data_IF_668719038001
#
_entry.id   IF_668719038001
#
_cell.length_a   1.000
_cell.length_b   1.000
_cell.length_c   1.000
_cell.angle_alpha   90.00
_cell.angle_beta   90.00
_cell.angle_gamma   90.00
#
_symmetry.space_group_name_H-M   'P 1'
#
loop_
_entity.id
_entity.type
_entity.pdbx_description
1 polymer ?
#
# COMPACT_ATOMS: atom_id res chain seq x y z
N UNK A 1 19.84 -13.62 -12.29
CA UNK A 1 19.97 -14.86 -12.83
C UNK A 1 18.74 -15.41 -12.55
N UNK A 2 18.42 -16.00 -13.85
CA UNK A 2 16.65 -16.23 -14.10
C UNK A 2 16.53 -17.67 -13.29
N UNK A 3 16.28 -17.55 -12.26
CA UNK A 3 16.15 -19.14 -11.61
C UNK A 3 14.28 -19.76 -12.00
N UNK A 4 14.17 -20.67 -12.98
CA UNK A 4 13.06 -20.61 -13.04
C UNK A 4 12.96 -22.20 -12.40
N UNK A 5 11.41 -22.53 -11.88
CA UNK A 5 10.55 -23.53 -11.57
C UNK A 5 11.01 -24.77 -11.95
N UNK A 6 11.23 -25.89 -11.12
CA UNK A 6 11.40 -27.67 -11.47
C UNK A 6 10.39 -27.63 -12.87
N UNK A 7 9.10 -27.37 -12.78
CA UNK A 7 7.74 -26.89 -13.86
C UNK A 7 7.80 -26.75 -14.86
N UNK A 8 8.32 -25.15 -14.98
CA UNK A 8 9.12 -24.39 -15.73
C UNK A 8 10.44 -25.01 -16.77
N UNK A 9 11.00 -25.83 -15.89
CA UNK A 9 11.95 -26.08 -16.48
C UNK A 9 11.97 -27.85 -17.18
N UNK A 10 11.18 -28.44 -16.77
CA UNK A 10 10.31 -29.60 -17.35
C UNK A 10 9.60 -29.31 -18.76
N UNK A 11 8.79 -28.55 -18.38
CA UNK A 11 8.34 -27.97 -19.46
C UNK A 11 8.97 -27.19 -20.28
N UNK A 12 10.14 -26.40 -20.25
CA UNK A 12 11.25 -26.01 -21.41
C UNK A 12 11.70 -26.94 -22.24
N UNK A 13 12.21 -28.02 -21.30
CA UNK A 13 13.11 -29.08 -21.96
C UNK A 13 12.03 -30.11 -22.69
N UNK A 14 11.01 -30.16 -22.76
CA UNK A 14 10.30 -31.02 -23.18
C UNK A 14 9.54 -30.48 -24.50
N UNK A 15 9.09 -28.72 -24.41
CA UNK A 15 9.27 -28.20 -25.45
C UNK A 15 9.91 -28.03 -26.39
N UNK A 16 11.33 -28.66 -26.56
CA UNK A 16 12.07 -28.48 -27.17
C UNK A 16 12.35 -30.05 -28.29
N UNK A 17 11.71 -31.18 -27.84
CA UNK A 17 11.31 -31.96 -28.13
C UNK A 17 9.89 -32.12 -28.64
N UNK A 18 9.05 -31.58 -29.27
CA UNK A 18 7.52 -31.52 -29.18
C UNK A 18 7.67 -32.12 -31.13
N UNK A 19 7.51 -33.10 -30.93
CA UNK A 19 6.84 -33.79 -32.34
C UNK A 19 5.75 -33.14 -33.41
N UNK A 20 4.81 -33.00 -32.69
CA UNK A 20 3.70 -32.21 -33.35
C UNK A 20 3.12 -31.22 -32.11
N UNK A 21 2.96 -30.02 -32.66
CA UNK A 21 2.68 -28.99 -31.41
C UNK A 21 1.40 -28.09 -31.55
N UNK A 22 0.66 -27.43 -31.09
CA UNK A 22 -0.12 -26.46 -31.38
C UNK A 22 -0.12 -25.64 -29.95
N UNK A 23 -0.75 -24.42 -29.86
CA UNK A 23 -0.25 -23.12 -28.44
C UNK A 23 -0.74 -23.88 -27.45
N UNK A 24 -1.53 -25.12 -27.27
CA UNK A 24 -1.77 -25.31 -25.90
C UNK A 24 -1.64 -27.01 -25.84
N UNK A 25 -1.08 -27.65 -26.81
CA UNK A 25 -0.96 -29.42 -26.53
C UNK A 25 0.11 -29.55 -27.93
N UNK A 26 0.67 -30.85 -27.15
CA UNK A 26 2.15 -31.05 -27.52
C UNK A 26 2.15 -33.00 -27.43
N UNK A 27 2.74 -33.52 -28.22
CA UNK A 27 2.90 -35.03 -28.21
C UNK A 27 4.62 -34.90 -28.41
N UNK A 28 5.11 -35.46 -27.17
CA UNK A 28 6.61 -35.41 -27.15
C UNK A 28 6.92 -37.42 -26.70
N UNK A 29 7.65 -37.82 -26.93
CA UNK A 29 8.31 -39.39 -26.72
C UNK A 29 8.13 -39.44 -25.22
N UNK A 30 7.67 -40.75 -24.95
CA UNK A 30 7.42 -40.86 -23.42
C UNK A 30 8.74 -41.31 -22.73
N UNK A 31 9.68 -42.05 -23.82
CA UNK A 31 11.18 -42.33 -23.46
C UNK A 31 11.33 -41.23 -22.81
N UNK A 32 11.47 -39.90 -22.88
CA UNK A 32 12.07 -38.33 -23.00
C UNK A 32 11.75 -38.06 -21.02
N UNK A 33 10.11 -38.60 -20.81
CA UNK A 33 9.81 -38.43 -19.97
C UNK A 33 10.19 -39.33 -18.26
N UNK A 34 10.35 -40.64 -19.12
CA UNK A 34 10.85 -41.45 -18.26
C UNK A 34 12.68 -41.46 -17.57
N UNK A 35 13.05 -41.04 -18.88
CA UNK A 35 14.53 -40.55 -18.37
C UNK A 35 14.75 -39.25 -17.52
N UNK A 36 13.63 -38.34 -17.80
CA UNK A 36 13.67 -37.11 -16.64
C UNK A 36 13.17 -37.22 -15.25
N UNK A 37 12.37 -38.36 -14.92
CA UNK A 37 11.89 -38.93 -13.95
C UNK A 37 13.35 -39.94 -12.94
N UNK A 38 13.96 -40.55 -13.93
CA UNK A 38 14.99 -41.37 -13.42
C UNK A 38 16.39 -40.20 -13.17
N UNK A 39 16.50 -39.28 -13.81
CA UNK A 39 17.37 -38.39 -13.55
C UNK A 39 17.88 -37.70 -11.88
N UNK A 40 16.85 -37.70 -11.02
CA UNK A 40 16.44 -37.70 -9.37
C UNK A 40 18.34 -38.25 -8.99
N UNK A 41 19.36 -38.50 -9.30
CA UNK A 41 20.29 -39.53 -8.89
C UNK A 41 21.64 -38.60 -8.51
N UNK A 42 21.74 -36.79 -9.03
CA UNK A 42 22.55 -36.39 -9.57
C UNK A 42 22.38 -35.23 -8.21
N UNK A 43 23.31 -34.94 -7.60
CA UNK A 43 23.98 -34.17 -6.73
C UNK A 43 23.19 -32.58 -7.37
N UNK A 44 23.35 -32.28 -8.39
CA UNK A 44 23.07 -30.64 -8.67
C UNK A 44 21.35 -30.78 -8.53
N UNK A 45 20.82 -31.82 -9.14
CA UNK A 45 19.43 -32.02 -8.99
C UNK A 45 18.90 -31.50 -7.61
N UNK A 46 19.19 -32.52 -6.63
CA UNK A 46 19.21 -31.55 -5.52
C UNK A 46 19.45 -30.54 -4.48
N UNK A 47 20.31 -29.92 -4.93
CA UNK A 47 20.53 -28.72 -4.90
C UNK A 47 19.99 -27.34 -5.72
N UNK A 48 19.37 -27.73 -6.76
CA UNK A 48 17.94 -26.82 -7.62
C UNK A 48 17.09 -27.60 -7.08
N UNK A 49 16.72 -28.47 -6.47
CA UNK A 49 15.43 -28.84 -6.00
C UNK A 49 15.15 -27.63 -4.86
N UNK A 50 16.75 -28.24 -3.74
CA UNK A 50 16.87 -27.22 -2.27
C UNK A 50 16.74 -25.65 -2.78
N UNK A 51 16.88 -24.94 -3.93
CA UNK A 51 17.15 -23.96 -3.84
C UNK A 51 15.33 -23.15 -4.36
N UNK A 52 14.79 -24.27 -5.10
CA UNK A 52 13.30 -24.18 -5.36
C UNK A 52 12.63 -23.80 -4.32
N UNK A 53 12.59 -25.08 -3.20
CA UNK A 53 11.69 -25.25 -1.87
C UNK A 53 11.99 -23.84 -0.73
N UNK A 54 13.46 -22.95 -1.00
CA UNK A 54 14.04 -22.11 -0.11
C UNK A 54 13.52 -20.77 -1.09
N UNK A 55 13.51 -20.68 -2.29
CA UNK A 55 13.11 -19.96 -2.48
C UNK A 55 11.20 -19.51 -2.38
N UNK A 56 10.41 -20.55 -2.46
CA UNK A 56 9.10 -20.24 -2.27
C UNK A 56 9.26 -20.39 -0.80
N UNK A 57 9.71 -20.74 0.02
CA UNK A 57 9.61 -20.58 1.41
C UNK A 57 9.65 -18.91 1.69
N UNK A 58 10.96 -18.64 1.13
CA UNK A 58 11.29 -17.61 1.77
C UNK A 58 9.99 -16.05 1.01
N UNK A 59 9.83 -16.08 -0.45
CA UNK A 59 8.29 -15.72 -0.81
C UNK A 59 6.92 -15.41 0.35
N UNK A 60 6.63 -16.90 0.95
CA UNK A 60 5.73 -17.10 1.88
C UNK A 60 5.75 -16.02 3.01
N UNK A 61 7.30 -16.44 3.42
CA UNK A 61 7.38 -16.01 5.07
C UNK A 61 7.74 -14.46 4.80
N UNK A 62 7.77 -14.04 3.94
CA UNK A 62 7.93 -12.34 3.83
C UNK A 62 6.81 -11.50 3.67
N UNK A 63 5.90 -12.36 2.89
CA UNK A 63 4.40 -11.92 3.32
C UNK A 63 4.19 -11.97 4.16
N UNK A 64 4.30 -13.28 5.18
CA UNK A 64 3.75 -13.43 6.00
C UNK A 64 4.60 -12.20 7.29
N UNK A 65 5.73 -12.01 7.16
CA UNK A 65 6.25 -10.87 8.44
C UNK A 65 6.01 -9.90 7.99
N UNK A 66 6.00 -9.31 6.60
CA UNK A 66 5.00 -7.84 6.63
C UNK A 66 4.00 -7.31 7.07
N UNK A 67 3.06 -8.61 6.80
CA UNK A 67 1.55 -8.75 7.50
C UNK A 67 1.67 -8.98 8.79
N UNK A 68 2.83 -9.68 9.45
CA UNK A 68 2.48 -9.57 11.35
C UNK A 68 3.17 -8.56 11.96
N UNK A 69 3.74 -7.12 10.87
CA UNK A 69 4.26 -6.57 11.67
C UNK A 69 3.58 -5.26 11.25
N UNK A 70 2.97 -5.34 10.39
CA UNK A 70 2.01 -3.84 9.90
C UNK A 70 0.66 -4.07 10.81
N UNK A 71 -0.16 -5.65 10.97
CA UNK A 71 -1.33 -5.92 11.51
C UNK A 71 -1.13 -5.84 12.84
N UNK A 72 0.03 -6.54 13.36
CA UNK A 72 0.51 -7.01 14.54
C UNK A 72 0.84 -5.90 15.42
N UNK A 73 2.49 -5.88 14.91
CA UNK A 73 2.95 -4.50 16.00
C UNK A 73 2.44 -3.12 15.57
N UNK A 74 2.64 -2.86 14.15
CA UNK A 74 2.14 -0.94 13.97
C UNK A 74 0.81 -0.94 14.43
N UNK A 75 0.00 -1.81 14.31
CA UNK A 75 -1.57 -1.55 14.58
C UNK A 75 -1.63 -1.84 16.16
N UNK A 76 -0.97 -2.33 16.67
CA UNK A 76 -0.60 -2.39 18.58
C UNK A 76 0.18 -1.32 18.61
N UNK A 77 0.78 -0.76 18.50
CA UNK A 77 1.62 0.31 19.15
C UNK A 77 1.11 1.74 18.84
N UNK A 78 0.44 1.79 17.65
CA UNK A 78 -0.01 3.11 16.88
C UNK A 78 -1.48 3.33 17.49
N UNK A 79 -2.17 2.38 17.08
CA UNK A 79 -3.67 2.29 17.31
C UNK A 79 -4.28 2.01 18.47
N UNK A 80 -4.53 0.49 18.82
CA UNK A 80 -5.36 -0.25 20.19
C UNK A 80 -4.28 -0.42 21.27
N UNK A 81 -2.93 -0.32 21.57
CA UNK A 81 -2.19 -0.50 22.73
C UNK A 81 -2.72 0.63 23.64
N UNK A 82 -2.10 0.84 25.15
CA UNK A 82 -2.64 1.56 26.05
C UNK A 82 -1.35 2.79 25.76
N UNK A 83 -0.26 2.90 25.58
CA UNK A 83 0.54 4.32 24.91
C UNK A 83 0.69 4.14 23.70
N UNK A 84 -0.72 4.24 22.49
CA UNK A 84 -1.11 4.86 21.48
C UNK A 84 -0.82 6.18 21.22
N UNK A 85 -0.37 6.61 19.98
CA UNK A 85 -0.57 8.20 19.74
C UNK A 85 -2.23 8.56 19.97
N UNK A 86 -2.81 7.64 19.49
CA UNK A 86 -4.11 7.57 19.28
C UNK A 86 -4.90 7.84 20.91
N UNK A 87 -4.31 7.17 21.71
CA UNK A 87 -5.44 7.11 23.62
C UNK A 87 -5.13 8.60 23.83
N UNK A 88 -3.96 9.52 23.17
CA UNK A 88 -4.39 10.89 23.72
C UNK A 88 -5.45 11.73 23.22
N UNK A 89 -5.76 11.12 21.98
CA UNK A 89 -7.26 11.84 21.49
C UNK A 89 -8.46 11.23 22.08
N UNK A 90 -8.63 11.57 23.56
CA UNK A 90 -10.05 11.14 23.73
C UNK A 90 -11.36 12.38 24.01
N UNK A 91 -12.46 12.17 24.00
CA UNK A 91 -13.28 12.69 24.41
C UNK A 91 -13.13 13.44 26.17
N UNK A 92 -12.31 13.10 27.00
CA UNK A 92 -11.90 13.61 27.91
C UNK A 92 -10.86 14.95 27.69
N UNK A 93 -9.90 14.56 26.93
CA UNK A 93 -9.21 15.32 26.17
C UNK A 93 -9.87 16.74 25.86
N UNK A 94 -10.78 16.61 24.81
CA UNK A 94 -11.56 17.32 24.10
C UNK A 94 -12.35 18.63 25.33
N UNK A 95 -13.20 17.35 25.80
CA UNK A 95 -13.81 18.60 27.24
C UNK A 95 -12.85 18.93 28.11
N UNK A 96 -11.58 18.91 27.95
CA UNK A 96 -10.33 19.68 28.93
C UNK A 96 -10.22 20.68 28.43
N UNK A 97 -10.38 21.16 26.64
CA UNK A 97 -9.86 22.19 26.00
C UNK A 97 -10.59 23.64 26.21
N UNK A 98 -9.74 24.51 26.77
CA UNK A 98 -10.51 26.15 26.42
C UNK A 98 -11.14 26.54 25.40
N UNK A 99 -11.86 27.76 25.66
CA UNK A 99 -12.81 28.40 24.57
C UNK A 99 -11.44 28.60 23.42
N UNK A 100 -10.71 29.33 24.32
CA UNK A 100 -9.34 30.03 23.22
C UNK A 100 -8.77 29.05 22.68
N UNK A 101 -8.21 27.65 23.18
CA UNK A 101 -7.62 26.22 22.31
C UNK A 101 -8.42 25.81 21.28
N UNK A 102 -10.17 25.94 21.98
CA UNK A 102 -11.02 25.67 20.59
C UNK A 102 -11.34 26.57 20.17
N UNK A 103 -11.36 27.63 19.91
CA UNK A 103 -11.40 28.84 19.19
C UNK A 103 -9.66 28.98 17.97
N UNK A 104 -8.65 28.13 18.49
CA UNK A 104 -7.25 28.25 17.70
C UNK A 104 -7.66 27.01 16.56
N UNK A 105 -7.95 25.98 17.27
CA UNK A 105 -7.67 24.76 16.68
C UNK A 105 -9.35 24.30 15.38
N UNK A 106 -10.21 24.93 16.00
CA UNK A 106 -11.78 24.73 15.19
C UNK A 106 -12.55 26.00 15.36
N UNK A 107 -11.63 27.01 15.28
CA UNK A 107 -12.13 28.02 15.03
C UNK A 107 -11.86 28.69 13.57
N UNK A 108 -13.52 29.04 13.19
CA UNK A 108 -13.44 29.28 11.17
C UNK A 108 -12.13 30.65 11.21
N UNK A 109 -11.34 30.42 10.04
CA UNK A 109 -10.45 31.32 9.99
C UNK A 109 -11.28 33.31 9.63
N UNK A 110 -10.36 34.18 10.19
CA UNK A 110 -11.07 35.19 10.04
C UNK A 110 -11.56 35.80 8.47
N UNK A 111 -11.10 35.41 7.83
CA UNK A 111 -11.14 36.16 6.38
C UNK A 111 -12.37 35.58 6.07
N UNK A 112 -12.53 34.13 6.56
CA UNK A 112 -13.52 33.37 5.97
C UNK A 112 -15.15 33.55 6.72
N UNK A 113 -15.20 34.04 7.87
CA UNK A 113 -15.95 34.86 8.95
C UNK A 113 -16.42 36.01 8.01
N UNK A 114 -15.42 36.97 7.94
CA UNK A 114 -16.01 38.03 6.96
C UNK A 114 -16.23 38.07 6.13
N UNK A 115 -15.86 36.95 5.25
CA UNK A 115 -16.91 36.97 3.69
C UNK A 115 -17.95 36.23 4.39
N UNK A 116 -18.76 35.09 5.13
CA UNK A 116 -20.06 34.74 5.18
C UNK A 116 -20.41 36.33 6.18
N UNK A 117 -20.28 36.78 6.75
CA UNK A 117 -21.00 38.41 6.68
C UNK A 117 -21.24 38.86 5.73
N UNK A 118 -20.49 39.46 5.04
CA UNK A 118 -20.57 40.15 4.04
C UNK A 118 -21.60 39.39 2.87
N UNK A 119 -21.60 38.53 2.94
CA UNK A 119 -22.92 37.40 2.16
C UNK A 119 -24.07 37.29 2.96
N UNK A 120 -23.99 37.41 4.18
CA UNK A 120 -25.27 37.22 5.07
C UNK A 120 -26.04 38.32 5.24
N UNK A 121 -25.58 39.49 4.91
CA UNK A 121 -26.53 40.89 4.54
C UNK A 121 -26.89 41.42 5.55
N UNK A 122 -26.37 42.04 6.42
CA UNK A 122 -27.08 43.14 7.13
C UNK A 122 -26.47 44.14 7.09
N UNK A 123 -25.76 45.49 5.98
CA UNK A 123 -25.32 46.60 6.01
C UNK A 123 -25.52 47.33 7.20
N UNK A 124 -24.06 47.28 8.12
CA UNK A 124 -24.16 48.45 9.38
C UNK A 124 -23.09 48.73 9.94
N UNK A 125 -22.11 49.72 9.44
CA UNK A 125 -20.87 50.55 10.01
C UNK A 125 -19.70 50.02 10.16
N UNK A 126 -19.16 50.84 9.56
CA UNK A 126 -17.28 50.77 9.70
C UNK A 126 -16.98 50.93 10.98
N UNK A 127 -15.59 50.48 11.45
CA UNK A 127 -14.00 51.49 10.13
C UNK A 127 -12.95 50.92 10.46
N UNK A 128 -12.01 50.81 9.93
CA UNK A 128 -10.44 50.72 10.14
C UNK A 128 -9.82 49.81 9.36
N UNK A 129 -9.28 50.29 8.60
CA UNK A 129 -8.45 50.63 7.71
C UNK A 129 -7.15 48.90 8.22
N UNK A 130 -6.39 49.16 6.66
CA UNK A 130 -4.83 48.64 6.47
C UNK A 130 -3.97 47.38 7.15
N UNK A 131 -3.92 46.38 6.69
CA UNK A 131 -2.70 46.29 6.14
C UNK A 131 -2.46 45.25 5.15
N UNK A 132 -1.02 45.58 4.18
CA UNK A 132 -0.81 44.93 2.77
C UNK A 132 -0.68 43.77 3.06
N UNK A 133 0.22 43.17 1.70
CA UNK A 133 1.07 42.10 1.42
C UNK A 133 0.44 40.68 1.39
N UNK A 134 -0.18 40.23 0.59
CA UNK A 134 0.17 39.15 -0.52
C UNK A 134 1.49 38.17 0.37
N UNK A 135 0.58 36.93 0.51
CA UNK A 135 1.49 35.72 0.44
C UNK A 135 1.61 34.86 1.48
N UNK A 136 1.04 33.71 1.29
CA UNK A 136 1.33 32.89 1.78
C UNK A 136 0.17 31.52 0.93
N UNK A 137 0.23 31.51 -0.41
CA UNK A 137 -0.66 30.67 -1.21
C UNK A 137 -0.59 28.84 -1.06
N UNK A 138 -0.94 28.46 -0.62
CA UNK A 138 -1.23 27.08 -0.74
C UNK A 138 -2.45 25.97 -0.02
N UNK A 139 -3.21 26.45 -1.46
CA UNK A 139 -3.65 25.06 -2.13
C UNK A 139 -4.93 25.22 -2.64
N UNK A 140 -4.73 25.03 -4.64
CA UNK A 140 -6.32 24.89 -4.80
C UNK A 140 -6.26 22.85 -5.10
N UNK A 141 -7.20 22.69 -4.58
CA UNK A 141 -8.01 21.43 -4.46
C UNK A 141 -8.91 21.44 -5.49
N UNK A 142 -8.78 20.99 -6.83
CA UNK A 142 -9.94 20.93 -8.08
C UNK A 142 -9.95 19.27 -7.97
N UNK A 143 -10.86 19.19 -7.17
CA UNK A 143 -11.28 17.81 -7.54
C UNK A 143 -12.27 18.57 -9.02
N UNK A 144 -11.40 18.16 -10.21
CA UNK A 144 -12.54 17.78 -11.24
C UNK A 144 -12.47 16.32 -11.34
N UNK A 145 -13.78 15.79 -10.88
CA UNK A 145 -14.27 14.46 -11.44
C UNK A 145 -15.23 15.37 -12.47
N UNK A 146 -14.96 15.29 -13.44
CA UNK A 146 -16.48 14.72 -14.38
C UNK A 146 -16.04 13.81 -15.73
N UNK A 147 -17.14 13.13 -15.08
CA UNK A 147 -17.23 12.16 -16.93
C UNK A 147 -17.16 12.12 -17.71
N UNK A 148 -16.41 11.31 -18.93
CA UNK A 148 -16.83 10.81 -19.84
C UNK A 148 -16.25 9.58 -20.49
#
# INVERSE_FOLDING_TARGET
>A
MNVHSREERIALSLAEDVIIGCKHSGVTRLKKLVDYQRMGSDMEQMVRELHDILKSYYAVALDRFVDNVCMQAASFFLMTGEETPMSFFSSSFVSSLTDEQLEEIAGEDTGLRRKRTAEEGDPGAGDGKENSDLGFNLYPRERHSKEL
#
